data_IF_191078720883
#
_entry.id   IF_191078720883
#
_cell.length_a   1.000
_cell.length_b   1.000
_cell.length_c   1.000
_cell.angle_alpha   90.00
_cell.angle_beta   90.00
_cell.angle_gamma   90.00
#
_symmetry.space_group_name_H-M   'P 1'
#
loop_
_entity.id
_entity.type
_entity.pdbx_description
1 polymer ?
#
# COMPACT_ATOMS: atom_id res chain seq x y z
N UNK A 1 10.63 -16.04 18.35
CA UNK A 1 11.04 -16.08 16.61
C UNK A 1 9.85 -16.12 16.18
N UNK A 2 8.52 -15.54 15.98
CA UNK A 2 7.68 -16.07 14.99
C UNK A 2 7.87 -15.64 13.42
N UNK A 3 8.12 -16.48 12.74
CA UNK A 3 8.19 -16.43 11.10
C UNK A 3 6.99 -15.06 10.79
N UNK A 4 7.90 -14.80 10.58
CA UNK A 4 6.95 -13.07 9.63
C UNK A 4 6.80 -13.85 7.95
N UNK A 5 5.94 -14.71 7.51
CA UNK A 5 5.37 -14.92 6.08
C UNK A 5 5.69 -13.26 5.90
N UNK A 6 6.95 -13.22 4.45
CA UNK A 6 6.79 -12.16 4.00
C UNK A 6 5.41 -11.84 3.33
N UNK A 7 4.56 -11.71 3.96
CA UNK A 7 3.61 -10.73 3.03
C UNK A 7 3.94 -9.64 2.55
N UNK A 8 4.29 -9.38 1.59
CA UNK A 8 4.52 -7.85 1.11
C UNK A 8 3.83 -6.79 1.76
N UNK A 9 3.82 -6.20 2.87
CA UNK A 9 3.12 -5.33 3.84
C UNK A 9 2.91 -4.09 3.10
N UNK A 10 2.08 -3.25 3.79
CA UNK A 10 1.42 -1.81 2.91
C UNK A 10 2.27 -0.48 2.98
N UNK A 11 3.08 -0.96 4.12
CA UNK A 11 4.31 0.24 4.55
C UNK A 11 5.79 0.03 3.44
N UNK A 12 6.37 -1.64 3.20
CA UNK A 12 7.36 -1.73 2.39
C UNK A 12 6.48 -1.42 0.44
N UNK A 13 5.56 -1.94 0.14
CA UNK A 13 4.95 -1.43 -0.98
C UNK A 13 5.11 0.53 -1.18
N UNK A 14 4.96 1.17 0.37
CA UNK A 14 5.36 2.34 0.39
C UNK A 14 6.21 3.14 -0.14
N UNK A 15 7.25 2.41 0.87
CA UNK A 15 9.12 2.58 0.66
C UNK A 15 9.49 1.91 -0.68
N UNK A 16 8.82 0.96 -1.03
CA UNK A 16 9.32 0.77 -2.34
C UNK A 16 8.83 1.60 -3.85
N UNK A 17 7.75 2.33 -3.33
CA UNK A 17 7.38 3.51 -3.97
C UNK A 17 7.64 4.98 -4.10
N UNK A 18 8.58 5.34 -3.04
CA UNK A 18 9.51 5.99 -2.25
C UNK A 18 10.68 6.09 -3.04
N UNK A 19 11.10 5.37 -3.18
CA UNK A 19 12.48 4.37 -3.74
C UNK A 19 12.61 5.06 -5.06
N UNK A 20 11.47 4.56 -5.93
CA UNK A 20 10.95 4.33 -7.68
C UNK A 20 10.90 5.92 -7.89
N UNK A 21 10.36 6.91 -6.94
CA UNK A 21 10.22 8.57 -6.94
C UNK A 21 11.08 8.85 -6.79
N UNK A 22 11.90 8.57 -6.17
CA UNK A 22 13.85 8.88 -6.52
C UNK A 22 14.59 8.89 -7.48
N UNK A 23 14.55 7.48 -7.61
CA UNK A 23 15.06 6.91 -9.11
C UNK A 23 15.06 7.68 -10.40
N UNK A 24 13.06 8.02 -10.45
CA UNK A 24 12.70 8.96 -11.45
C UNK A 24 12.98 10.33 -11.25
N UNK A 25 13.65 10.84 -9.80
CA UNK A 25 13.67 12.49 -10.09
C UNK A 25 15.23 12.30 -10.40
N UNK A 26 16.35 11.35 -10.55
CA UNK A 26 17.83 10.89 -11.02
C UNK A 26 17.86 11.92 -12.49
N UNK A 27 18.54 12.75 -12.41
CA UNK A 27 18.67 13.07 -13.80
C UNK A 27 19.54 12.63 -14.62
N UNK A 28 20.16 11.43 -14.29
CA UNK A 28 20.77 10.30 -15.45
C UNK A 28 20.19 9.21 -15.60
N UNK A 29 19.18 9.11 -14.75
CA UNK A 29 18.15 7.89 -15.22
C UNK A 29 18.30 8.13 -16.98
N UNK A 30 18.43 7.09 -17.54
CA UNK A 30 17.96 6.29 -18.82
C UNK A 30 16.99 6.39 -19.62
N UNK A 31 16.16 6.89 -20.53
CA UNK A 31 15.09 5.90 -20.98
C UNK A 31 14.04 4.94 -20.85
N UNK A 32 14.95 3.85 -20.77
CA UNK A 32 14.64 2.20 -20.68
C UNK A 32 14.22 2.32 -19.11
N UNK A 33 15.33 2.42 -18.10
CA UNK A 33 14.97 2.56 -16.55
C UNK A 33 13.78 3.40 -16.09
N UNK A 34 13.88 4.94 -16.92
CA UNK A 34 12.43 5.50 -16.40
C UNK A 34 11.37 4.95 -16.77
N UNK A 35 10.81 4.61 -17.76
CA UNK A 35 9.54 3.72 -18.25
C UNK A 35 9.52 2.23 -17.44
N UNK A 36 10.48 1.69 -17.02
CA UNK A 36 10.66 0.65 -16.06
C UNK A 36 10.06 0.72 -14.59
N UNK A 37 10.43 2.07 -14.31
CA UNK A 37 10.62 2.64 -12.84
C UNK A 37 9.15 2.74 -13.00
N UNK A 38 8.77 3.61 -13.82
CA UNK A 38 7.21 3.91 -14.24
C UNK A 38 6.26 2.96 -13.79
N UNK A 39 6.78 2.12 -14.58
CA UNK A 39 5.48 0.66 -14.75
C UNK A 39 5.39 -0.02 -13.43
N UNK A 40 6.81 0.09 -12.84
CA UNK A 40 7.00 -0.76 -11.22
C UNK A 40 5.99 0.17 -10.31
N UNK A 41 6.20 1.64 -10.31
CA UNK A 41 5.16 2.34 -9.78
C UNK A 41 3.97 2.45 -10.09
N UNK A 42 3.27 2.32 -10.69
CA UNK A 42 1.98 2.49 -11.01
C UNK A 42 1.48 1.07 -10.69
N UNK A 43 2.33 -0.29 -10.75
CA UNK A 43 2.12 -0.98 -9.96
C UNK A 43 2.08 -1.40 -8.50
N UNK A 44 2.81 -0.86 -7.92
CA UNK A 44 2.66 -0.61 -6.79
C UNK A 44 1.64 0.04 -6.41
N UNK A 45 1.19 1.49 -6.47
CA UNK A 45 0.42 2.46 -6.48
C UNK A 45 -1.30 1.57 -6.46
N UNK A 46 -1.55 0.49 -7.61
CA UNK A 46 -2.27 0.07 -7.06
C UNK A 46 -2.74 -1.64 -6.47
N UNK A 47 -1.69 -1.74 -5.97
CA UNK A 47 -1.36 -2.95 -4.58
C UNK A 47 -1.70 -2.06 -3.45
N UNK A 48 -1.19 -0.66 -3.37
CA UNK A 48 -1.50 -0.01 -2.17
C UNK A 48 -2.94 0.37 -1.98
N UNK A 49 -3.45 1.06 -3.31
CA UNK A 49 -4.96 0.87 -3.67
C UNK A 49 -6.22 -0.26 -2.54
N UNK A 50 -5.77 -1.00 -3.72
CA UNK A 50 -6.34 -2.58 -3.07
C UNK A 50 -6.16 -2.57 -1.74
N UNK A 51 -4.67 -2.89 -1.08
CA UNK A 51 -4.87 -3.04 0.64
C UNK A 51 -5.60 -2.11 1.17
N UNK A 52 -5.73 -1.18 0.88
CA UNK A 52 -6.32 0.26 1.92
C UNK A 52 -8.04 0.19 1.60
N UNK A 53 -8.63 -0.29 0.21
CA UNK A 53 -9.51 -0.75 -0.17
C UNK A 53 -10.53 -2.03 0.51
N UNK A 54 -9.27 -2.85 0.76
CA UNK A 54 -9.90 -3.94 1.84
C UNK A 54 -9.88 -3.95 3.36
N UNK A 55 -8.82 -2.96 3.85
CA UNK A 55 -8.60 -2.93 5.16
C UNK A 55 -9.98 -2.10 5.30
N UNK A 56 -10.34 -1.01 4.69
CA UNK A 56 -11.66 0.05 4.35
C UNK A 56 -12.91 -1.13 4.64
N UNK A 57 -12.89 -1.81 3.45
CA UNK A 57 -13.72 -2.79 3.88
C UNK A 57 -13.95 -4.06 5.08
N UNK A 58 -13.09 -4.53 5.48
CA UNK A 58 -12.92 -5.27 6.76
C UNK A 58 -13.56 -4.11 8.07
N UNK A 59 -12.64 -2.99 8.24
CA UNK A 59 -13.82 -2.42 9.20
C UNK A 59 -14.80 -1.85 8.81
N UNK A 60 -15.35 -1.62 7.91
CA UNK A 60 -17.18 -2.12 7.48
C UNK A 60 -17.98 -2.70 7.82
N UNK A 61 -17.52 -3.98 7.52
CA UNK A 61 -17.95 -5.16 8.04
C UNK A 61 -17.90 -5.51 9.65
N UNK A 62 -17.05 -4.71 10.47
CA UNK A 62 -16.87 -5.02 11.60
C UNK A 62 -17.77 -4.00 12.49
N UNK A 63 -18.12 -2.86 11.73
CA UNK A 63 -19.06 -1.71 12.61
C UNK A 63 -20.35 -2.43 11.92
N UNK A 64 -20.96 -2.85 10.74
CA UNK A 64 -22.40 -3.08 10.31
C UNK A 64 -22.77 -4.84 10.79
N UNK A 65 -21.80 -5.60 11.41
CA UNK A 65 -21.79 -7.16 11.88
C UNK A 65 -22.00 -6.75 13.90
N UNK A 66 -22.50 -5.50 14.28
CA UNK A 66 -23.24 -5.51 15.59
C UNK A 66 -22.51 -4.90 16.31
N UNK A 67 -21.42 -4.61 16.27
CA UNK A 67 -20.20 -4.13 17.73
C UNK A 67 -20.48 -2.67 17.39
N UNK A 68 -21.41 -1.79 16.88
CA UNK A 68 -21.64 -0.46 16.93
C UNK A 68 -22.74 0.08 17.64
N UNK A 69 -23.26 -0.97 18.57
CA UNK A 69 -24.34 -0.39 19.89
C UNK A 69 -23.62 -0.19 21.12
N UNK A 70 -22.57 -0.19 21.31
CA UNK A 70 -21.86 0.40 22.30
C UNK A 70 -20.92 1.56 22.37
N UNK A 71 -20.58 2.24 21.67
CA UNK A 71 -19.18 3.21 21.20
C UNK A 71 -19.57 4.91 21.69
N UNK A 72 -20.99 4.90 21.52
CA UNK A 72 -21.77 6.21 22.64
C UNK A 72 -22.71 5.83 23.59
N UNK A 73 -21.46 5.34 24.89
CA UNK A 73 -22.25 5.78 25.96
C UNK A 73 -21.09 5.92 27.16
N UNK A 74 -20.89 7.12 26.71
CA UNK A 74 -20.29 7.96 28.11
C UNK A 74 -20.50 9.53 28.22
#
# INVERSE_FOLDING_TARGET
MTKEDKKVDFESSLKELELIVEKLEDENINLEDSVKSFEEGVSLVKQCQKKLQDAELKIRKLLDDGSSSQINKS
#
